data_IF_822888409100
#
_entry.id   IF_822888409100
#
_cell.length_a   1.000
_cell.length_b   1.000
_cell.length_c   1.000
_cell.angle_alpha   90.00
_cell.angle_beta   90.00
_cell.angle_gamma   90.00
#
_symmetry.space_group_name_H-M   'P 1'
#
loop_
_entity.id
_entity.type
_entity.pdbx_description
1 polymer ?
#
# COMPACT_ATOMS: atom_id res chain seq x y z
N UNK A 1 -37.68 1.62 -18.05
CA UNK A 1 -36.16 1.48 -17.37
C UNK A 1 -34.86 1.17 -17.92
N UNK A 2 -34.83 2.39 -17.68
CA UNK A 2 -33.39 2.82 -19.13
C UNK A 2 -31.92 2.49 -18.02
N UNK A 3 -31.84 1.33 -18.92
CA UNK A 3 -30.48 0.91 -18.21
C UNK A 3 -29.35 1.89 -18.35
N UNK A 4 -28.95 3.62 -17.96
CA UNK A 4 -27.81 4.37 -17.74
C UNK A 4 -26.81 3.77 -18.17
N UNK A 5 -26.56 3.39 -19.42
CA UNK A 5 -24.71 2.50 -19.71
C UNK A 5 -24.00 3.53 -19.10
N UNK A 6 -23.40 3.80 -17.58
CA UNK A 6 -21.99 3.95 -17.27
C UNK A 6 -21.09 3.98 -18.48
N UNK A 7 -20.87 4.55 -19.58
CA UNK A 7 -20.11 4.30 -20.56
C UNK A 7 -18.90 4.34 -19.45
N UNK A 8 -17.86 3.67 -19.56
CA UNK A 8 -16.60 3.64 -19.76
C UNK A 8 -16.27 4.19 -21.08
N UNK A 9 -16.24 5.34 -20.88
CA UNK A 9 -14.88 5.98 -22.27
C UNK A 9 -13.34 5.42 -22.12
N UNK A 10 -13.51 4.93 -23.46
CA UNK A 10 -12.17 3.31 -23.18
C UNK A 10 -11.29 4.53 -23.32
N UNK A 11 -10.31 4.56 -23.07
CA UNK A 11 -8.99 5.26 -23.27
C UNK A 11 -8.32 4.72 -24.69
N UNK A 12 -7.88 5.51 -25.19
CA UNK A 12 -7.32 4.65 -26.79
C UNK A 12 -5.55 4.19 -26.45
N UNK A 13 -5.69 3.33 -26.86
CA UNK A 13 -4.32 2.42 -26.69
C UNK A 13 -2.66 3.13 -27.12
N UNK A 14 -2.35 3.33 -26.38
CA UNK A 14 -0.68 4.43 -26.42
C UNK A 14 -1.09 5.42 -25.54
N UNK A 15 -2.47 6.05 -25.02
CA UNK A 15 -1.92 7.15 -24.26
C UNK A 15 -1.44 6.71 -23.28
N UNK A 16 0.07 8.09 -23.13
CA UNK A 16 0.97 8.66 -21.10
C UNK A 16 -0.03 8.54 -20.49
N UNK A 17 0.42 7.78 -19.34
CA UNK A 17 -0.35 8.20 -18.17
C UNK A 17 0.95 9.30 -17.35
N UNK A 18 0.41 10.25 -16.74
CA UNK A 18 1.20 11.20 -15.50
C UNK A 18 0.69 11.08 -14.21
N UNK A 19 1.46 11.09 -13.46
CA UNK A 19 1.41 11.23 -11.95
C UNK A 19 0.15 11.97 -11.48
N UNK A 20 -0.37 12.89 -12.37
CA UNK A 20 -1.35 13.69 -12.76
C UNK A 20 -2.99 13.14 -12.40
N UNK A 21 -2.67 12.21 -13.22
CA UNK A 21 -4.01 11.05 -12.79
C UNK A 21 -4.90 11.20 -11.52
N UNK A 22 -4.22 10.86 -10.23
CA UNK A 22 -4.27 11.33 -9.20
C UNK A 22 -4.60 12.55 -8.54
N UNK A 23 -5.36 13.19 -7.70
CA UNK A 23 -4.92 14.71 -7.05
C UNK A 23 -4.70 13.92 -5.79
N UNK A 24 -4.23 15.42 -4.72
CA UNK A 24 -3.97 15.16 -3.83
C UNK A 24 -4.63 15.44 -2.54
N UNK A 25 -4.68 14.80 -1.99
CA UNK A 25 -5.50 14.21 -1.06
C UNK A 25 -6.38 13.02 -0.90
N UNK A 26 -6.05 12.65 -2.20
CA UNK A 26 -7.09 11.16 -2.74
C UNK A 26 -6.47 10.20 -1.59
N UNK A 27 -7.17 8.98 -1.79
CA UNK A 27 -6.85 7.85 -0.73
C UNK A 27 -6.64 7.06 -1.93
N UNK A 28 -5.72 6.22 -2.31
CA UNK A 28 -4.99 5.35 -2.92
C UNK A 28 -4.84 3.54 -2.40
N UNK A 29 -4.73 2.61 -3.26
CA UNK A 29 -4.62 1.39 -2.73
C UNK A 29 -2.96 0.76 -3.50
N UNK A 30 -2.13 0.41 -2.79
CA UNK A 30 -0.78 0.50 -3.78
C UNK A 30 -0.42 -1.52 -3.48
N UNK A 31 -0.72 -1.88 -4.42
CA UNK A 31 -0.29 -3.37 -4.68
C UNK A 31 1.21 -3.76 -5.38
N UNK A 32 1.86 -4.36 -4.47
CA UNK A 32 3.61 -5.06 -4.50
C UNK A 32 4.33 -6.16 -4.66
N UNK A 33 4.64 -6.84 -5.04
CA UNK A 33 5.04 -8.08 -4.37
C UNK A 33 6.00 -7.57 -3.22
N UNK A 34 6.08 -8.40 -2.16
CA UNK A 34 6.99 -8.58 -0.93
C UNK A 34 8.20 -8.52 -1.40
N UNK A 35 9.11 -8.38 -0.35
CA UNK A 35 10.63 -8.64 -0.65
C UNK A 35 10.29 -10.48 -0.19
N UNK A 36 11.46 -11.27 -1.14
CA UNK A 36 11.69 -12.63 -0.53
C UNK A 36 12.45 -12.98 0.27
N UNK A 37 12.16 -13.71 1.14
CA UNK A 37 13.23 -14.01 2.40
C UNK A 37 13.49 -15.84 2.22
N UNK A 38 12.87 -16.22 1.38
CA UNK A 38 13.22 -17.69 0.68
C UNK A 38 12.37 -18.68 2.01
N UNK A 39 13.05 -19.77 2.21
CA UNK A 39 12.72 -20.64 3.18
C UNK A 39 12.73 -20.19 4.51
N UNK A 40 11.89 -20.23 5.47
CA UNK A 40 11.80 -19.29 6.42
C UNK A 40 11.42 -20.51 7.57
N UNK A 41 11.92 -20.46 8.66
CA UNK A 41 11.79 -21.30 9.91
C UNK A 41 10.66 -20.48 10.73
N UNK A 42 9.61 -21.30 11.22
CA UNK A 42 8.32 -21.07 12.19
C UNK A 42 8.65 -19.67 13.18
N UNK A 43 9.72 -19.20 13.46
CA UNK A 43 9.78 -18.63 14.29
C UNK A 43 9.62 -16.89 13.65
N UNK A 44 10.74 -16.89 11.88
CA UNK A 44 10.49 -15.67 11.70
C UNK A 44 9.16 -15.44 10.26
N UNK A 45 8.76 -16.85 10.37
CA UNK A 45 7.33 -16.99 9.05
C UNK A 45 6.09 -16.38 9.86
N UNK A 46 6.17 -16.95 11.05
CA UNK A 46 4.81 -16.84 11.35
C UNK A 46 5.03 -16.21 13.45
N UNK A 47 6.15 -15.69 13.58
CA UNK A 47 6.50 -14.84 14.76
C UNK A 47 5.99 -15.98 16.28
N UNK A 48 6.48 -17.39 16.03
CA UNK A 48 6.45 -18.26 17.11
C UNK A 48 7.82 -17.78 18.10
N UNK A 49 6.88 -18.13 19.66
CA UNK A 49 8.32 -17.82 20.41
C UNK A 49 9.42 -18.54 20.32
N UNK A 50 9.03 -20.05 20.14
CA UNK A 50 10.67 -20.88 20.38
C UNK A 50 10.22 -21.58 22.11
N UNK A 51 11.54 -21.99 22.30
CA UNK A 51 11.71 -22.68 23.84
C UNK A 51 12.87 -21.54 24.22
N UNK A 52 12.66 -22.05 25.53
CA UNK A 52 14.14 -21.12 26.51
C UNK A 52 15.20 -21.61 25.65
N UNK A 53 15.89 -20.67 26.38
CA UNK A 53 17.69 -20.66 25.76
C UNK A 53 18.11 -21.66 27.30
N UNK A 54 17.54 -21.64 28.60
CA UNK A 54 18.08 -22.06 29.55
C UNK A 54 17.52 -23.59 29.95
N UNK A 55 17.55 -24.00 31.36
CA UNK A 55 17.00 -24.70 31.90
C UNK A 55 17.22 -26.21 31.11
N UNK A 56 17.75 -26.60 30.42
CA UNK A 56 17.81 -27.91 30.24
C UNK A 56 17.35 -28.42 28.84
N UNK A 57 16.63 -27.31 27.69
CA UNK A 57 16.39 -27.74 26.73
C UNK A 57 16.98 -28.06 25.52
N UNK A 58 17.92 -28.56 24.78
CA UNK A 58 18.38 -29.57 24.07
C UNK A 58 18.20 -29.45 22.47
N UNK A 59 18.69 -28.50 21.82
CA UNK A 59 18.67 -28.38 20.70
C UNK A 59 17.07 -27.83 19.70
N UNK A 60 16.26 -27.55 21.11
CA UNK A 60 14.77 -27.43 20.65
C UNK A 60 14.43 -25.63 20.67
N UNK A 61 15.59 -24.58 20.87
CA UNK A 61 15.23 -23.50 20.83
C UNK A 61 14.28 -22.83 19.95
N UNK A 62 14.65 -23.39 18.47
CA UNK A 62 13.49 -22.35 17.38
C UNK A 62 13.20 -23.54 16.55
N UNK A 63 12.75 -25.27 17.17
CA UNK A 63 11.93 -25.92 16.87
C UNK A 63 10.24 -25.22 17.32
N UNK A 64 9.21 -25.88 15.98
CA UNK A 64 7.56 -25.77 16.19
C UNK A 64 7.00 -25.46 17.71
N UNK A 65 7.23 -27.04 18.34
CA UNK A 65 7.16 -27.88 18.97
C UNK A 65 5.73 -28.54 18.54
N UNK A 66 5.13 -28.39 18.92
CA UNK A 66 3.33 -29.42 19.43
C UNK A 66 2.81 -29.42 17.86
N UNK A 67 2.76 -30.06 16.21
CA UNK A 67 1.81 -29.54 15.73
C UNK A 67 0.01 -29.71 15.73
N UNK A 68 -0.08 -30.55 17.02
CA UNK A 68 -1.31 -31.07 17.35
C UNK A 68 -1.91 -32.12 16.56
N UNK A 69 -2.84 -32.38 16.14
CA UNK A 69 -3.74 -33.84 16.07
C UNK A 69 -4.16 -35.12 16.69
N UNK A 70 -4.41 -35.24 17.66
CA UNK A 70 -4.86 -35.67 18.55
C UNK A 70 -6.01 -36.29 18.43
N UNK A 71 -6.71 -37.87 18.58
CA UNK A 71 -8.47 -38.32 18.90
C UNK A 71 -8.59 -38.63 17.40
N UNK A 72 -9.81 -38.33 16.90
CA UNK A 72 -10.28 -38.69 15.89
C UNK A 72 -9.99 -38.14 14.18
N UNK A 73 -8.91 -37.49 14.25
CA UNK A 73 -8.65 -37.15 13.15
C UNK A 73 -6.96 -37.19 13.55
N UNK A 74 -6.18 -38.70 13.05
CA UNK A 74 -4.89 -38.65 13.11
C UNK A 74 -4.08 -38.47 12.34
N UNK A 75 -4.24 -36.88 11.58
CA UNK A 75 -3.96 -36.19 10.87
C UNK A 75 -3.70 -34.64 10.97
N UNK A 76 -2.96 -34.05 10.19
CA UNK A 76 -1.72 -32.60 10.46
C UNK A 76 -3.92 -31.58 9.88
N UNK A 77 -4.13 -30.45 10.43
CA UNK A 77 -4.73 -29.55 10.45
C UNK A 77 -4.29 -28.77 8.75
N UNK A 78 -5.14 -28.73 7.91
CA UNK A 78 -5.17 -28.26 6.84
C UNK A 78 -4.52 -26.81 7.04
N UNK A 79 -3.99 -25.99 6.59
CA UNK A 79 -3.31 -24.73 6.83
C UNK A 79 -2.62 -24.42 8.48
N UNK A 80 -2.56 -25.55 8.89
CA UNK A 80 -1.67 -25.26 9.79
C UNK A 80 -0.15 -24.49 9.78
N UNK A 81 0.13 -23.63 10.52
CA UNK A 81 1.58 -22.75 10.30
C UNK A 81 2.73 -23.83 10.62
N UNK A 82 3.57 -23.42 9.70
CA UNK A 82 4.67 -24.67 8.93
C UNK A 82 5.66 -23.72 8.33
N UNK A 83 6.98 -24.44 8.80
CA UNK A 83 8.04 -23.76 8.23
C UNK A 83 7.92 -23.83 6.47
N UNK A 84 8.83 -22.70 5.88
CA UNK A 84 8.15 -22.80 4.13
C UNK A 84 8.51 -21.17 3.80
N UNK A 85 8.64 -21.24 2.40
CA UNK A 85 8.85 -20.09 1.46
C UNK A 85 7.96 -18.97 2.18
N UNK A 86 8.68 -17.75 2.30
CA UNK A 86 8.39 -15.93 3.17
C UNK A 86 8.67 -15.24 1.74
N UNK A 87 7.28 -14.52 1.99
CA UNK A 87 7.65 -13.63 1.25
C UNK A 87 7.50 -13.93 -0.58
N UNK A 88 8.23 -12.67 -1.66
CA UNK A 88 7.65 -12.95 -2.41
C UNK A 88 6.41 -13.64 -3.35
N UNK A 89 5.02 -12.16 -2.36
CA UNK A 89 3.65 -12.60 -2.65
C UNK A 89 3.42 -11.28 -2.80
N UNK A 90 1.97 -11.32 -3.89
CA UNK A 90 1.17 -9.92 -4.02
C UNK A 90 0.73 -9.96 -2.65
N UNK A 91 0.95 -8.43 -2.20
CA UNK A 91 0.01 -7.80 -0.95
C UNK A 91 0.18 -6.14 -1.32
N UNK A 92 -1.03 -5.52 -0.71
CA UNK A 92 -2.11 -4.32 -0.91
C UNK A 92 -1.96 -3.78 0.51
N UNK A 93 -1.53 -2.96 0.31
CA UNK A 93 -1.50 -1.57 1.14
C UNK A 93 -2.82 -0.83 0.77
N UNK A 94 -3.69 -0.30 2.05
CA UNK A 94 -5.10 -0.06 1.55
C UNK A 94 -5.26 1.25 2.14
N UNK A 95 -5.67 2.39 1.48
CA UNK A 95 -6.56 3.52 2.14
C UNK A 95 -4.94 4.73 2.24
N UNK A 96 -4.23 4.48 1.41
CA UNK A 96 -3.10 5.60 1.60
C UNK A 96 -3.36 6.78 0.97
N UNK A 97 -3.13 8.11 1.96
CA UNK A 97 -3.28 8.97 1.49
C UNK A 97 -2.32 10.24 0.47
N UNK A 98 -2.57 10.60 -0.49
CA UNK A 98 -1.51 11.36 -1.21
C UNK A 98 -0.90 12.79 -0.43
N UNK A 99 -0.10 13.06 -0.67
CA UNK A 99 0.19 14.60 0.42
C UNK A 99 0.96 15.38 -0.59
N UNK A 100 1.61 14.86 -1.34
CA UNK A 100 2.40 15.79 -2.69
C UNK A 100 2.51 15.00 -3.84
N UNK A 101 2.59 15.48 -5.16
CA UNK A 101 2.96 15.51 -6.88
C UNK A 101 3.95 16.27 -7.03
N UNK A 102 4.91 15.73 -7.64
CA UNK A 102 6.00 16.48 -8.38
C UNK A 102 5.45 16.26 -9.85
N UNK A 103 5.03 17.30 -10.88
CA UNK A 103 4.42 17.23 -12.11
C UNK A 103 5.57 17.32 -12.89
N UNK A 104 6.52 18.09 -12.67
CA UNK A 104 8.01 17.65 -13.34
C UNK A 104 8.47 16.30 -13.41
N UNK A 105 8.56 15.51 -12.42
CA UNK A 105 9.52 14.05 -12.62
C UNK A 105 8.17 13.12 -12.28
N UNK A 106 7.23 13.17 -12.47
CA UNK A 106 5.92 12.10 -12.22
C UNK A 106 5.80 11.65 -11.14
N UNK A 107 6.24 12.36 -9.77
CA UNK A 107 6.33 11.93 -8.35
C UNK A 107 5.48 11.97 -7.72
N UNK A 108 4.87 10.29 -6.63
CA UNK A 108 3.72 10.53 -6.22
C UNK A 108 4.43 10.29 -4.73
N UNK A 109 3.85 11.40 -3.90
CA UNK A 109 4.48 11.00 -2.55
C UNK A 109 2.99 10.75 -1.43
N UNK A 110 3.34 9.04 -0.81
CA UNK A 110 2.00 8.82 -0.57
C UNK A 110 2.26 8.44 0.74
N UNK A 111 1.02 8.67 1.92
CA UNK A 111 1.08 8.14 2.94
C UNK A 111 1.46 6.65 3.40
N UNK A 112 2.51 6.55 4.52
CA UNK A 112 2.65 5.16 4.91
C UNK A 112 3.75 4.73 5.53
N UNK A 113 3.80 3.29 6.73
CA UNK A 113 4.82 3.42 7.21
C UNK A 113 5.81 2.69 5.77
N UNK A 114 5.23 1.83 5.06
CA UNK A 114 5.94 1.57 3.68
C UNK A 114 5.45 0.83 3.06
N UNK A 115 5.89 0.86 1.65
CA UNK A 115 5.23 0.37 0.03
C UNK A 115 5.59 -1.11 0.46
N UNK A 116 4.95 -2.05 0.31
CA UNK A 116 5.29 -3.56 -0.02
C UNK A 116 6.74 -3.63 -1.58
N UNK A 117 7.65 -4.35 -1.22
CA UNK A 117 8.48 -5.05 -2.03
C UNK A 117 9.95 -4.15 -1.83
N UNK A 118 11.11 -4.59 -2.40
CA UNK A 118 12.36 -3.47 -2.65
C UNK A 118 12.07 -2.15 -3.01
N UNK A 119 13.02 -1.13 -2.99
CA UNK A 119 13.09 0.12 -3.19
C UNK A 119 13.36 -0.59 -5.37
N UNK A 120 13.04 0.49 -6.12
CA UNK A 120 13.40 0.48 -7.59
C UNK A 120 12.07 -0.74 -7.61
N UNK A 121 11.10 -1.75 -7.11
CA UNK A 121 10.12 -2.67 -7.62
C UNK A 121 9.25 -1.66 -8.38
N UNK A 122 8.59 -2.72 -9.32
CA UNK A 122 7.35 -2.36 -9.77
C UNK A 122 5.70 -2.40 -8.99
N UNK A 123 5.21 -1.29 -8.81
CA UNK A 123 4.17 -1.39 -7.95
C UNK A 123 3.28 -0.83 -8.89
N UNK A 124 1.78 -1.44 -8.31
CA UNK A 124 0.57 -0.65 -9.27
C UNK A 124 -0.40 -0.19 -7.85
N UNK A 125 -0.61 1.23 -8.42
CA UNK A 125 -1.36 1.91 -7.85
C UNK A 125 -2.79 2.17 -8.82
N UNK A 126 -3.84 2.12 -7.90
CA UNK A 126 -5.20 2.56 -8.34
C UNK A 126 -6.50 3.18 -6.74
N UNK A 127 -7.17 3.18 -7.17
CA UNK A 127 -8.08 4.07 -6.17
C UNK A 127 -8.56 3.25 -5.14
N UNK A 128 -8.67 3.77 -4.10
CA UNK A 128 -8.88 2.59 -2.97
C UNK A 128 -10.23 2.03 -2.80
N UNK A 129 -10.38 0.98 -2.66
CA UNK A 129 -11.26 0.36 -2.56
C UNK A 129 -12.23 0.40 -1.33
N UNK A 130 -11.53 0.91 -0.39
CA UNK A 130 -12.37 1.60 0.77
C UNK A 130 -13.23 1.76 0.59
N UNK A 131 -14.62 1.73 1.25
CA UNK A 131 -15.81 2.51 1.34
C UNK A 131 -15.86 4.21 1.93
N UNK A 132 -15.03 4.15 3.05
CA UNK A 132 -14.78 4.90 4.04
C UNK A 132 -13.64 6.11 3.36
N UNK A 133 -12.89 5.60 2.40
CA UNK A 133 -12.27 6.63 1.98
C UNK A 133 -11.81 7.09 0.65
N UNK A 134 -13.49 6.71 0.17
CA UNK A 134 -13.87 6.62 -1.32
C UNK A 134 -14.10 8.62 -1.80
N UNK A 135 -13.24 8.90 -2.85
CA UNK A 135 -13.42 10.95 -2.96
C UNK A 135 -15.16 10.75 -3.33
N UNK A 136 -15.71 12.40 -2.84
CA UNK A 136 -16.30 12.82 -2.86
C UNK A 136 -17.02 12.49 -4.61
N UNK A 137 -18.48 12.41 -4.77
CA UNK A 137 -18.62 12.07 -6.09
C UNK A 137 -18.44 13.83 -6.43
N UNK A 138 -18.61 14.90 -5.80
CA UNK A 138 -18.43 16.36 -6.45
C UNK A 138 -16.39 16.49 -7.07
N UNK A 139 -15.82 15.95 -6.14
CA UNK A 139 -14.69 15.66 -6.06
C UNK A 139 -13.96 14.49 -6.07
N UNK A 140 -14.19 14.01 -7.65
CA UNK A 140 -13.60 12.83 -8.28
C UNK A 140 -12.55 12.97 -8.82
N UNK A 141 -11.79 12.44 -8.91
CA UNK A 141 -10.24 12.57 -9.65
C UNK A 141 -10.51 12.40 -11.41
N UNK A 142 -9.43 12.88 -12.20
CA UNK A 142 -10.12 13.18 -13.40
C UNK A 142 -10.38 12.15 -14.06
N UNK A 143 -11.66 12.06 -14.84
CA UNK A 143 -11.72 11.04 -15.71
C UNK A 143 -12.54 11.26 -17.27
N UNK A 144 -11.38 10.28 -17.92
CA UNK A 144 -10.99 8.99 -17.62
C UNK A 144 -9.10 9.21 -17.37
N UNK A 145 -8.48 10.11 -17.27
CA UNK A 145 -7.60 10.46 -17.38
C UNK A 145 -7.39 11.67 -17.07
N UNK A 146 -6.31 12.32 -16.56
CA UNK A 146 -5.48 13.89 -17.07
C UNK A 146 -4.73 14.00 -18.35
N UNK A 147 -5.17 15.13 -19.35
CA UNK A 147 -4.72 15.29 -20.29
C UNK A 147 -4.01 16.69 -20.27
N UNK A 148 -2.60 16.84 -20.67
CA UNK A 148 -2.04 18.07 -20.76
C UNK A 148 -2.41 18.95 -21.82
N UNK A 149 -3.26 18.67 -22.76
CA UNK A 149 -3.50 19.39 -23.34
C UNK A 149 -4.79 20.20 -22.92
N UNK A 150 -5.81 19.90 -22.39
CA UNK A 150 -7.14 20.24 -21.54
C UNK A 150 -6.92 21.27 -20.71
N UNK A 151 -5.20 21.88 -20.35
CA UNK A 151 -5.01 22.70 -19.13
C UNK A 151 -4.35 23.77 -20.34
N UNK A 152 -5.35 25.02 -19.88
CA UNK A 152 -4.77 26.41 -20.52
C UNK A 152 -4.23 26.85 -19.48
N UNK A 153 -3.58 27.09 -18.32
CA UNK A 153 -2.39 27.58 -17.55
C UNK A 153 -1.47 26.17 -17.04
N UNK A 154 -0.01 26.48 -17.32
CA UNK A 154 0.93 25.60 -17.02
C UNK A 154 0.95 24.70 -15.22
N UNK A 155 0.39 23.29 -14.97
CA UNK A 155 0.39 23.24 -13.99
C UNK A 155 1.72 23.57 -13.24
N UNK A 156 1.69 23.77 -11.65
CA UNK A 156 2.71 24.13 -10.93
C UNK A 156 3.88 22.83 -10.78
N UNK A 157 5.00 23.15 -10.78
CA UNK A 157 6.13 21.78 -10.82
C UNK A 157 5.43 21.10 -9.62
N UNK A 158 4.89 21.86 -7.79
CA UNK A 158 4.42 20.67 -6.92
C UNK A 158 3.24 21.20 -6.37
N UNK A 159 2.20 20.44 -6.68
CA UNK A 159 0.94 20.42 -6.05
C UNK A 159 0.94 19.58 -4.54
N UNK A 160 0.81 20.41 -3.17
CA UNK A 160 0.68 20.07 -1.94
C UNK A 160 -0.61 20.10 -0.90
N UNK A 161 -1.00 19.34 -0.11
CA UNK A 161 -2.05 19.16 0.31
C UNK A 161 -1.98 20.54 1.46
N UNK A 162 -2.96 21.17 1.64
CA UNK A 162 -2.88 22.82 2.98
C UNK A 162 -2.66 22.01 4.23
N UNK A 163 -2.54 21.07 4.80
CA UNK A 163 -1.95 20.38 5.94
C UNK A 163 -0.48 20.44 5.57
N UNK A 164 0.25 20.03 5.04
CA UNK A 164 1.75 19.96 4.41
C UNK A 164 1.95 21.19 4.59
N UNK A 165 3.07 21.38 5.81
CA UNK A 165 3.81 22.37 6.12
C UNK A 165 5.10 22.74 4.60
N UNK A 166 4.95 23.94 3.55
CA UNK A 166 6.08 23.88 3.09
C UNK A 166 7.27 24.74 3.13
N UNK A 167 8.08 23.83 2.97
CA UNK A 167 9.51 24.75 3.03
C UNK A 167 9.79 25.99 3.03
N UNK A 168 9.13 26.47 1.99
CA UNK A 168 9.20 28.12 1.95
C UNK A 168 8.43 29.00 2.80
N UNK A 169 7.20 28.57 3.39
CA UNK A 169 6.57 28.65 4.94
C UNK A 169 7.66 29.45 5.84
N UNK A 170 7.24 30.26 6.54
CA UNK A 170 7.70 30.79 7.94
C UNK A 170 7.16 29.66 9.25
N UNK A 171 8.60 29.34 9.83
CA UNK A 171 8.04 28.30 11.10
C UNK A 171 6.74 28.50 11.63
N UNK A 172 6.66 27.20 12.02
CA UNK A 172 5.19 27.14 12.76
C UNK A 172 5.38 27.50 14.22
N UNK A 173 4.74 28.41 14.83
CA UNK A 173 4.92 29.28 15.88
C UNK A 173 3.74 28.55 16.81
N UNK A 174 3.97 28.29 18.24
CA UNK A 174 2.38 27.57 18.68
C UNK A 174 2.60 28.37 19.69
N UNK A 175 1.51 29.36 19.57
CA UNK A 175 1.34 30.33 20.86
C UNK A 175 0.76 29.53 22.27
N UNK A 176 1.79 29.45 23.16
CA UNK A 176 0.64 28.98 24.39
C UNK A 176 -0.83 29.79 24.72
N UNK A 177 -1.40 28.30 24.81
CA UNK A 177 -3.17 29.31 25.57
C UNK A 177 -2.46 29.19 26.91
N UNK A 178 -3.02 30.28 27.18
CA UNK A 178 -2.78 30.56 28.82
C UNK A 178 -3.80 30.36 29.47
#
# INVERSE_FOLDING_TARGET
MTHSNWLTIPIITGTPLTAMHFRVGDHVDVQAKTIDHGFQGVVKRWGMKGMPASHGVTKAHRKMGSTGGGGNKAAIWKGKHMPGHMGNRWQILKGLRIWRINTKYNVLYVTGPNVPGNTHGFVRVYDTILPTKRSAPDNHPPMPTWFPEDCQEPVPDELSDEQLFRFSEPSIHHQEKA
#
